data_IF_563130444212
#
_entry.id   IF_563130444212
#
_cell.length_a   1.000
_cell.length_b   1.000
_cell.length_c   1.000
_cell.angle_alpha   90.00
_cell.angle_beta   90.00
_cell.angle_gamma   90.00
#
_symmetry.space_group_name_H-M   'P 1'
#
loop_
_entity.id
_entity.type
_entity.pdbx_description
1 polymer ?
#
# COMPACT_ATOMS: atom_id res chain seq x y z
N UNK A 1 -34.93 -64.33 18.85
CA UNK A 1 -33.97 -63.45 18.63
C UNK A 1 -32.80 -62.84 17.33
N UNK A 2 -33.58 -63.44 16.43
CA UNK A 2 -33.07 -63.30 14.97
C UNK A 2 -33.47 -61.20 14.62
N UNK A 3 -34.78 -60.70 14.86
CA UNK A 3 -34.82 -59.56 14.19
C UNK A 3 -34.84 -58.47 15.15
N UNK A 4 -34.06 -58.69 16.30
CA UNK A 4 -33.50 -57.47 17.28
C UNK A 4 -32.16 -56.87 16.52
N UNK A 5 -31.91 -57.94 16.03
CA UNK A 5 -30.04 -57.52 15.59
C UNK A 5 -30.17 -56.71 14.30
N UNK A 6 -31.20 -57.18 13.64
CA UNK A 6 -31.40 -56.14 12.02
C UNK A 6 -31.43 -54.27 12.21
N UNK A 7 -32.36 -54.46 13.65
CA UNK A 7 -32.84 -53.19 13.89
C UNK A 7 -31.55 -52.33 14.20
N UNK A 8 -30.72 -53.17 15.15
CA UNK A 8 -29.36 -51.91 15.76
C UNK A 8 -28.26 -51.67 14.61
N UNK A 9 -28.48 -52.59 13.60
CA UNK A 9 -27.56 -52.07 11.87
C UNK A 9 -28.24 -51.51 11.20
N UNK A 10 -29.05 -51.21 11.29
CA UNK A 10 -29.51 -49.67 10.30
C UNK A 10 -29.55 -48.69 11.25
N UNK A 11 -30.04 -48.38 12.54
CA UNK A 11 -29.32 -47.17 13.29
C UNK A 11 -28.20 -46.89 13.37
N UNK A 12 -27.41 -48.02 13.40
CA UNK A 12 -26.03 -47.57 13.31
C UNK A 12 -25.26 -46.99 11.98
N UNK A 13 -25.79 -47.22 11.18
CA UNK A 13 -25.30 -46.79 9.42
C UNK A 13 -26.11 -45.39 9.36
N UNK A 14 -26.96 -45.25 9.78
CA UNK A 14 -27.87 -43.73 9.71
C UNK A 14 -26.62 -42.78 10.80
N UNK A 15 -26.51 -43.02 11.86
CA UNK A 15 -25.57 -42.19 12.26
C UNK A 15 -24.09 -41.94 12.20
N UNK A 16 -23.07 -42.82 11.40
CA UNK A 16 -22.13 -42.72 10.80
C UNK A 16 -22.15 -41.92 9.66
N UNK A 17 -23.63 -41.80 8.60
CA UNK A 17 -23.57 -40.64 7.88
C UNK A 17 -23.45 -39.45 8.01
N UNK A 18 -23.95 -38.95 9.02
CA UNK A 18 -24.15 -37.50 9.61
C UNK A 18 -22.76 -36.92 10.48
N UNK A 19 -21.47 -37.88 10.34
CA UNK A 19 -20.27 -37.31 10.75
C UNK A 19 -19.80 -37.28 9.36
N UNK A 20 -20.05 -36.97 8.30
CA UNK A 20 -19.49 -37.48 6.65
C UNK A 20 -19.20 -35.46 6.43
N UNK A 21 -19.87 -34.63 7.10
CA UNK A 21 -20.22 -33.56 6.51
C UNK A 21 -19.40 -32.08 7.10
N UNK A 22 -18.06 -32.38 7.71
CA UNK A 22 -17.17 -31.49 7.72
C UNK A 22 -16.45 -31.36 6.95
N UNK A 23 -16.53 -30.95 5.59
CA UNK A 23 -15.40 -31.01 4.58
C UNK A 23 -14.40 -29.75 5.13
N UNK A 24 -13.21 -30.53 5.05
CA UNK A 24 -12.28 -29.35 5.18
C UNK A 24 -12.08 -28.43 4.31
N UNK A 25 -13.33 -27.44 5.14
CA UNK A 25 -12.50 -25.74 4.03
C UNK A 25 -11.53 -25.48 3.90
N UNK A 26 -11.21 -25.96 2.46
CA UNK A 26 -9.77 -25.77 2.23
C UNK A 26 -9.34 -24.25 2.36
N UNK A 27 -7.96 -23.42 3.06
CA UNK A 27 -7.90 -22.43 4.01
C UNK A 27 -7.82 -21.33 2.56
N UNK A 28 -8.76 -20.60 2.57
CA UNK A 28 -8.61 -19.42 1.62
C UNK A 28 -7.59 -18.74 1.72
N UNK A 29 -6.86 -18.20 0.68
CA UNK A 29 -6.01 -17.30 0.45
C UNK A 29 -6.18 -16.61 -0.70
N UNK A 30 -4.96 -15.54 -0.05
CA UNK A 30 -4.76 -14.56 -1.23
C UNK A 30 -3.48 -13.70 -1.48
N UNK A 31 -3.09 -14.01 -2.32
CA UNK A 31 -1.70 -13.45 -2.81
C UNK A 31 -1.63 -12.31 -2.96
N UNK A 32 -0.84 -11.12 -2.16
CA UNK A 32 -1.32 -9.62 -2.34
C UNK A 32 0.29 -9.05 -2.33
N UNK A 33 0.76 -8.30 -3.63
CA UNK A 33 1.91 -7.67 -3.86
C UNK A 33 2.01 -6.05 -3.51
N UNK A 34 2.41 -5.91 -2.59
CA UNK A 34 2.39 -4.11 -2.10
C UNK A 34 3.38 -3.43 -1.76
N UNK A 35 3.35 -2.19 -2.61
CA UNK A 35 4.58 -1.55 -2.43
C UNK A 35 4.64 -0.98 -1.03
N UNK A 36 5.67 -0.98 -0.54
CA UNK A 36 6.51 -0.77 0.73
C UNK A 36 5.86 0.76 1.49
N UNK A 37 5.37 1.62 1.09
CA UNK A 37 4.91 2.67 1.73
C UNK A 37 3.24 2.27 2.19
N UNK A 38 2.95 1.15 1.96
CA UNK A 38 1.46 0.71 2.39
C UNK A 38 1.44 -0.38 3.20
N UNK A 39 2.48 -1.01 3.99
CA UNK A 39 2.97 -2.32 4.31
C UNK A 39 2.32 -2.19 5.96
N UNK A 40 2.44 -0.98 6.19
CA UNK A 40 1.98 -1.12 8.12
C UNK A 40 0.34 -1.22 7.73
N UNK A 41 -0.34 -0.10 6.87
CA UNK A 41 -1.88 -0.01 6.83
C UNK A 41 -2.39 -1.20 6.51
N UNK A 42 -1.78 -1.82 4.84
CA UNK A 42 -2.39 -2.94 4.43
C UNK A 42 -2.35 -4.37 5.85
N UNK A 43 -1.18 -4.64 6.93
CA UNK A 43 -0.63 -5.59 7.38
C UNK A 43 -2.11 -5.07 8.57
N UNK A 44 -2.77 -4.28 8.91
CA UNK A 44 -3.63 -3.63 9.86
C UNK A 44 -5.08 -4.32 9.39
N UNK A 45 -5.16 -4.14 7.79
CA UNK A 45 -6.28 -4.08 6.92
C UNK A 45 -6.59 -5.75 6.61
N UNK A 46 -5.38 -6.53 6.23
CA UNK A 46 -5.43 -7.47 6.25
C UNK A 46 -5.97 -8.46 7.62
N UNK A 47 -6.04 -8.02 8.61
CA UNK A 47 -5.84 -9.18 9.97
C UNK A 47 -7.18 -8.84 10.08
N UNK A 48 -8.16 -7.60 9.98
CA UNK A 48 -9.16 -7.39 9.67
C UNK A 48 -9.89 -8.08 8.94
N UNK A 49 -9.21 -8.32 7.88
CA UNK A 49 -10.26 -9.33 6.63
C UNK A 49 -10.05 -10.72 7.29
N UNK A 50 -8.93 -10.74 7.57
CA UNK A 50 -9.29 -12.61 7.93
C UNK A 50 -10.48 -13.04 8.69
N UNK A 51 -10.07 -11.89 9.71
CA UNK A 51 -10.78 -11.63 11.00
C UNK A 51 -12.73 -11.95 10.53
N UNK A 52 -13.18 -11.31 9.44
CA UNK A 52 -13.79 -11.10 9.54
C UNK A 52 -14.72 -12.32 8.10
N UNK A 53 -13.92 -13.04 7.41
CA UNK A 53 -13.62 -13.39 6.04
C UNK A 53 -13.38 -14.99 6.44
N UNK A 54 -12.73 -15.22 7.04
CA UNK A 54 -11.71 -16.35 7.31
C UNK A 54 -10.63 -16.62 5.65
N UNK A 55 -10.64 -15.43 5.09
CA UNK A 55 -9.61 -15.94 3.71
C UNK A 55 -8.10 -15.01 4.46
N UNK A 56 -7.29 -15.67 4.15
CA UNK A 56 -5.76 -15.26 4.60
C UNK A 56 -5.18 -14.39 3.67
N UNK A 57 -4.38 -13.51 4.33
CA UNK A 57 -3.87 -12.42 3.05
C UNK A 57 -2.67 -12.87 3.24
N UNK A 58 -1.61 -13.11 2.20
CA UNK A 58 -0.39 -13.58 2.19
C UNK A 58 0.13 -12.54 1.22
N UNK A 59 1.17 -11.71 2.32
CA UNK A 59 1.18 -10.13 2.04
C UNK A 59 2.97 -10.42 1.51
N UNK A 60 3.53 -9.83 0.48
CA UNK A 60 5.11 -9.44 -0.64
C UNK A 60 4.81 -7.66 -0.29
N UNK A 61 5.68 -7.43 0.07
CA UNK A 61 6.15 -5.78 0.22
C UNK A 61 7.48 -5.66 -0.25
N UNK A 62 7.33 -4.77 -1.52
CA UNK A 62 8.06 -4.54 -2.19
C UNK A 62 8.08 -3.26 -2.59
N UNK A 63 9.49 -2.28 -3.80
CA UNK A 63 9.07 -1.36 -4.44
C UNK A 63 7.99 -1.76 -5.61
N UNK A 64 7.60 -0.40 -6.36
CA UNK A 64 6.11 -0.58 -6.70
C UNK A 64 7.17 -1.65 -8.24
N UNK A 65 8.23 -1.14 -8.83
CA UNK A 65 8.55 -1.40 -9.65
C UNK A 65 9.64 -3.13 -9.78
N UNK A 66 9.76 -3.16 -8.44
CA UNK A 66 10.39 -4.70 -8.51
C UNK A 66 9.06 -5.58 -8.34
N UNK A 67 7.55 -5.46 -7.50
CA UNK A 67 6.95 -5.95 -7.92
C UNK A 67 6.01 -5.69 -8.84
N UNK A 68 6.13 -4.86 -10.18
CA UNK A 68 5.50 -4.79 -11.20
C UNK A 68 6.16 -5.72 -12.04
N UNK A 69 7.53 -5.79 -12.24
CA UNK A 69 8.75 -6.64 -12.80
C UNK A 69 8.30 -8.51 -12.67
N UNK A 70 8.36 -8.62 -11.17
CA UNK A 70 7.65 -9.55 -11.13
C UNK A 70 6.32 -10.33 -11.14
N UNK A 71 5.72 -9.63 -11.45
CA UNK A 71 4.25 -10.09 -12.07
C UNK A 71 4.76 -9.97 -13.38
N UNK A 72 5.15 -9.23 -13.95
CA UNK A 72 5.39 -8.98 -15.82
C UNK A 72 6.08 -10.45 -15.76
N UNK A 73 6.90 -11.05 -15.06
CA UNK A 73 7.44 -12.41 -15.05
C UNK A 73 6.61 -13.56 -14.75
N UNK A 74 5.44 -13.21 -14.33
CA UNK A 74 4.98 -14.16 -14.04
C UNK A 74 4.39 -14.64 -12.50
N UNK A 75 4.96 -13.99 -11.54
CA UNK A 75 4.86 -14.25 -10.52
C UNK A 75 3.48 -14.39 -9.75
N UNK A 76 3.19 -15.51 -8.63
CA UNK A 76 1.70 -16.08 -8.93
C UNK A 76 0.78 -15.37 -7.67
N UNK A 77 0.44 -13.67 -7.84
CA UNK A 77 0.02 -12.78 -7.08
C UNK A 77 -1.12 -12.97 -7.63
N UNK A 78 -2.20 -12.26 -6.82
CA UNK A 78 -3.46 -12.39 -6.84
C UNK A 78 -3.72 -10.70 -7.31
N UNK A 79 -3.57 -9.71 -6.62
CA UNK A 79 -3.68 -8.42 -6.20
C UNK A 79 -1.99 -7.97 -6.18
N UNK A 80 -1.86 -6.63 -7.32
CA UNK A 80 -1.16 -5.75 -7.02
C UNK A 80 -1.32 -4.28 -6.25
N UNK A 81 -1.08 -3.97 -5.34
CA UNK A 81 -1.07 -2.70 -4.79
C UNK A 81 0.26 -1.96 -5.24
N UNK A 82 0.10 -0.95 -6.19
CA UNK A 82 1.04 0.09 -6.50
C UNK A 82 0.92 1.43 -5.83
N UNK A 83 2.16 2.06 -5.38
CA UNK A 83 2.15 3.19 -4.99
C UNK A 83 1.92 4.32 -5.75
N UNK A 84 1.84 4.30 -6.97
CA UNK A 84 1.58 4.98 -8.62
C UNK A 84 0.24 4.48 -9.34
N UNK A 85 0.05 5.24 -10.65
CA UNK A 85 -0.81 4.73 -11.03
C UNK A 85 -0.40 3.91 -12.84
N UNK A 86 0.96 4.35 -13.39
CA UNK A 86 1.54 4.27 -14.16
C UNK A 86 1.63 2.37 -14.30
N UNK A 87 1.79 1.63 -13.02
CA UNK A 87 1.91 0.42 -13.63
C UNK A 87 1.26 -0.48 -13.20
N UNK A 88 0.10 -0.22 -12.61
CA UNK A 88 -1.13 -1.01 -12.58
C UNK A 88 -1.81 -0.86 -13.99
N UNK A 89 -1.70 0.21 -14.66
CA UNK A 89 -2.33 0.89 -15.95
C UNK A 89 -1.19 -0.08 -17.02
N UNK A 90 0.20 -0.12 -16.88
CA UNK A 90 0.83 -0.98 -17.99
C UNK A 90 0.54 -2.24 -17.85
N UNK A 91 0.30 -2.57 -16.24
CA UNK A 91 -0.26 -4.62 -16.53
C UNK A 91 -1.37 -4.28 -17.23
N UNK A 92 -2.74 -3.68 -17.10
CA UNK A 92 -3.59 -3.51 -17.86
C UNK A 92 -3.46 -3.55 -19.37
N UNK A 93 -2.30 -2.77 -19.66
CA UNK A 93 -2.10 -2.66 -21.10
C UNK A 93 -1.64 -3.59 -21.94
N UNK A 94 -0.66 -4.51 -20.80
CA UNK A 94 0.14 -5.79 -21.26
C UNK A 94 -0.80 -6.83 -21.39
N UNK A 95 -2.19 -6.75 -21.01
CA UNK A 95 -2.84 -7.87 -21.10
C UNK A 95 -2.96 -8.69 -20.03
N UNK A 96 -1.76 -7.92 -18.57
CA UNK A 96 -1.70 -9.02 -17.44
C UNK A 96 -2.66 -8.75 -16.41
N UNK A 97 -3.22 -7.49 -16.77
CA UNK A 97 -4.40 -7.04 -15.55
C UNK A 97 -5.86 -6.87 -16.28
N UNK A 98 -6.95 -7.00 -15.48
CA UNK A 98 -8.13 -6.86 -15.83
C UNK A 98 -8.43 -5.39 -15.90
N UNK A 99 -8.68 -4.39 -16.56
CA UNK A 99 -9.28 -3.23 -16.44
C UNK A 99 -10.28 -2.49 -15.62
N UNK A 100 -11.58 -3.23 -16.04
CA UNK A 100 -12.69 -3.99 -14.54
C UNK A 100 -12.30 -4.06 -13.48
N UNK A 101 -11.27 -4.23 -13.17
CA UNK A 101 -10.41 -4.36 -11.70
C UNK A 101 -9.61 -2.95 -11.27
N UNK A 102 -9.10 -1.84 -12.02
CA UNK A 102 -8.06 -1.40 -11.69
C UNK A 102 -9.09 -0.01 -10.68
N UNK A 103 -8.52 -0.07 -9.76
CA UNK A 103 -8.71 1.05 -8.87
C UNK A 103 -7.92 2.00 -8.25
N UNK A 104 -8.06 3.24 -8.13
CA UNK A 104 -7.55 4.46 -7.18
C UNK A 104 -8.11 3.90 -5.54
N UNK A 105 -6.68 3.55 -4.65
CA UNK A 105 -7.24 3.60 -3.37
C UNK A 105 -7.12 4.18 -2.20
N UNK A 106 -6.12 4.76 -2.72
CA UNK A 106 -5.50 6.09 -1.94
C UNK A 106 -3.94 7.15 -2.83
N UNK A 107 -4.32 8.28 -1.90
CA UNK A 107 -3.13 9.58 -2.35
C UNK A 107 -2.29 9.64 -1.49
N UNK A 108 -1.08 9.08 -1.98
CA UNK A 108 -0.13 9.42 -0.76
C UNK A 108 0.68 10.84 -0.59
N UNK A 109 1.40 10.99 0.47
CA UNK A 109 2.14 12.38 0.36
C UNK A 109 3.60 12.20 0.97
N UNK A 110 4.47 12.66 0.76
CA UNK A 110 5.69 13.11 1.11
C UNK A 110 6.31 14.29 1.91
N UNK A 111 7.14 13.07 2.67
CA UNK A 111 7.69 14.14 4.00
C UNK A 111 9.18 14.27 3.95
N UNK A 112 10.00 14.79 4.42
CA UNK A 112 11.84 14.81 4.67
C UNK A 112 11.55 14.54 6.31
N UNK A 113 12.02 13.36 6.95
CA UNK A 113 12.44 13.36 8.54
C UNK A 113 13.90 13.89 8.17
N UNK A 114 14.34 14.12 9.73
CA UNK A 114 15.37 14.74 10.00
C UNK A 114 15.46 14.82 11.49
N UNK A 115 16.85 14.56 11.76
CA UNK A 115 17.28 14.14 12.85
C UNK A 115 17.32 15.80 13.54
N UNK A 116 17.64 16.65 12.60
CA UNK A 116 17.72 18.34 12.94
C UNK A 116 16.57 18.93 13.25
N UNK A 117 16.14 20.30 13.76
CA UNK A 117 15.16 21.02 13.38
C UNK A 117 14.36 20.69 12.29
N UNK A 118 12.86 20.13 11.98
CA UNK A 118 12.47 20.26 10.85
C UNK A 118 12.38 21.55 10.11
N UNK A 119 12.93 21.86 8.81
CA UNK A 119 13.05 22.71 7.62
C UNK A 119 11.60 23.02 7.35
N UNK A 120 11.54 24.51 7.11
CA UNK A 120 10.08 25.26 7.18
C UNK A 120 10.23 24.99 5.80
N UNK A 121 11.29 24.83 4.80
CA UNK A 121 11.03 25.08 3.21
C UNK A 121 12.12 24.24 2.99
N UNK A 122 12.26 24.38 1.11
CA UNK A 122 13.62 23.96 0.45
C UNK A 122 14.61 24.32 0.61
N UNK A 123 14.37 25.65 0.53
CA UNK A 123 15.71 26.82 0.47
C UNK A 123 16.47 26.56 1.78
N UNK A 124 15.62 26.42 3.40
CA UNK A 124 16.33 26.31 4.43
C UNK A 124 16.76 25.05 4.35
N UNK A 125 16.08 24.55 3.90
CA UNK A 125 17.33 22.79 4.41
C UNK A 125 18.38 22.85 2.97
N UNK A 126 18.23 23.15 2.33
CA UNK A 126 19.53 23.42 1.05
C UNK A 126 20.95 24.45 1.86
N UNK A 127 20.21 25.10 2.27
CA UNK A 127 21.52 25.80 3.38
C UNK A 127 22.04 25.38 4.50
N UNK A 128 21.86 23.77 4.92
CA UNK A 128 22.05 23.26 6.10
C UNK A 128 23.69 22.99 5.79
N UNK A 129 24.27 22.67 6.38
CA UNK A 129 25.76 21.55 7.06
C UNK A 129 25.26 20.49 7.05
N UNK A 130 25.85 19.31 6.03
CA UNK A 130 25.41 17.76 5.85
C UNK A 130 26.48 16.98 6.09
N UNK A 131 26.58 16.41 7.24
CA UNK A 131 27.72 15.47 7.55
C UNK A 131 27.59 14.06 7.24
N UNK A 132 26.14 13.62 6.47
CA UNK A 132 25.89 12.38 6.15
C UNK A 132 25.27 12.72 4.45
N UNK A 133 24.83 11.33 3.91
CA UNK A 133 24.27 11.61 2.62
C UNK A 133 22.48 11.64 3.03
N UNK A 134 21.87 12.19 2.38
CA UNK A 134 20.39 12.07 2.47
C UNK A 134 19.59 11.14 1.34
N UNK A 135 18.92 10.23 2.16
CA UNK A 135 18.46 9.14 1.62
C UNK A 135 17.40 9.49 0.72
N UNK A 136 17.13 8.79 -0.43
CA UNK A 136 15.69 8.57 -1.11
C UNK A 136 15.13 6.90 -1.31
N UNK A 137 14.17 6.90 -2.14
CA UNK A 137 13.97 5.90 -2.72
C UNK A 137 14.61 5.41 -3.92
N UNK A 138 14.87 4.99 -4.37
CA UNK A 138 15.14 4.84 -5.92
C UNK A 138 14.20 5.01 -7.07
N UNK A 139 14.28 6.08 -7.58
CA UNK A 139 13.47 7.00 -8.22
C UNK A 139 12.53 5.68 -10.03
N UNK A 140 13.42 4.97 -10.31
CA UNK A 140 13.29 4.36 -10.85
C UNK A 140 12.38 3.09 -10.67
N UNK A 141 12.05 2.67 -9.44
CA UNK A 141 11.51 1.58 -9.06
C UNK A 141 10.68 2.10 -7.85
N UNK A 142 10.46 3.18 -7.49
CA UNK A 142 9.17 4.24 -6.35
C UNK A 142 8.72 5.31 -6.37
N UNK A 143 7.67 5.47 -6.99
CA UNK A 143 7.06 6.59 -6.96
C UNK A 143 7.59 7.82 -5.71
N UNK A 144 7.71 7.82 -4.53
CA UNK A 144 8.22 8.75 -3.64
C UNK A 144 9.42 8.65 -3.46
N UNK A 145 10.73 8.29 -4.62
CA UNK A 145 11.65 8.45 -5.09
C UNK A 145 11.79 9.40 -5.97
N UNK A 146 10.92 9.06 -6.72
CA UNK A 146 10.16 10.11 -8.33
C UNK A 146 9.60 11.48 -7.30
N UNK A 147 9.21 11.45 -6.87
CA UNK A 147 8.63 12.60 -5.71
C UNK A 147 10.06 13.60 -5.10
N UNK A 148 10.18 12.78 -4.49
CA UNK A 148 11.36 13.40 -4.02
C UNK A 148 12.58 14.20 -5.07
N UNK A 149 13.26 12.90 -6.15
CA UNK A 149 13.74 14.15 -7.24
C UNK A 149 13.30 15.20 -7.69
N UNK A 150 11.54 15.33 -7.72
CA UNK A 150 10.98 16.12 -8.46
C UNK A 150 10.83 17.80 -7.51
N UNK A 151 11.00 17.32 -6.35
CA UNK A 151 10.98 18.51 -4.92
C UNK A 151 12.56 18.91 -4.84
N UNK A 152 13.79 17.97 -5.28
CA UNK A 152 15.32 18.97 -5.43
C UNK A 152 15.28 19.13 -6.61
N UNK A 153 14.57 18.88 -7.82
CA UNK A 153 14.96 20.26 -8.98
C UNK A 153 14.05 20.91 -9.38
N UNK A 154 13.42 21.14 -8.25
CA UNK A 154 12.87 22.76 -8.53
C UNK A 154 13.66 23.82 -8.43
N UNK A 155 14.58 23.46 -8.12
CA UNK A 155 16.09 24.73 -7.78
C UNK A 155 16.45 25.18 -9.37
N UNK A 156 17.01 25.88 -9.79
CA UNK A 156 17.45 26.40 -11.03
C UNK A 156 18.13 25.36 -11.88
N UNK A 157 18.51 24.86 -13.00
CA UNK A 157 19.21 24.15 -13.83
C UNK A 157 20.57 24.91 -13.59
N UNK A 158 21.70 23.48 -12.95
CA UNK A 158 23.05 23.72 -12.47
C UNK A 158 23.57 24.18 -10.92
N UNK A 159 22.15 24.20 -10.14
CA UNK A 159 22.08 24.17 -8.45
C UNK A 159 22.64 22.65 -8.31
N UNK A 160 24.27 22.49 -7.67
CA UNK A 160 24.77 20.79 -7.66
C UNK A 160 23.69 21.02 -5.57
N UNK A 161 23.76 19.90 -5.65
CA UNK A 161 23.23 19.69 -4.04
C UNK A 161 24.17 19.65 -3.16
N UNK A 162 24.09 20.53 -2.13
CA UNK A 162 24.98 20.57 -0.90
C UNK A 162 25.13 18.83 -0.44
N UNK A 163 24.84 17.78 -0.78
CA UNK A 163 24.77 16.65 -0.15
C UNK A 163 24.46 15.67 -1.26
N UNK A 164 25.43 14.40 -0.99
CA UNK A 164 25.15 13.31 -1.84
C UNK A 164 24.03 12.58 -1.35
N UNK A 165 23.21 12.21 -2.27
CA UNK A 165 22.06 10.99 -2.78
C UNK A 165 22.62 9.65 -2.21
N UNK A 166 21.83 9.18 -1.14
CA UNK A 166 21.50 7.49 -1.15
C UNK A 166 20.55 6.84 -1.34
N UNK A 167 20.35 5.94 -2.00
CA UNK A 167 19.13 5.75 -2.86
C UNK A 167 18.78 4.45 -2.44
N UNK A 168 18.18 3.77 -1.66
CA UNK A 168 17.62 2.82 -1.19
C UNK A 168 16.49 2.21 -2.37
N UNK A 169 16.27 0.65 -2.67
CA UNK A 169 15.43 -0.01 -3.30
C UNK A 169 14.12 0.38 -3.15
N UNK A 170 13.37 0.96 -1.97
CA UNK A 170 12.13 1.14 -1.68
C UNK A 170 12.29 2.27 -0.97
N UNK A 171 10.93 2.64 -0.54
CA UNK A 171 10.73 3.58 0.34
C UNK A 171 10.71 3.47 1.42
N UNK A 172 10.53 1.95 2.01
CA UNK A 172 10.87 1.53 3.77
C UNK A 172 12.27 1.28 3.59
N UNK A 173 13.53 0.78 2.70
CA UNK A 173 14.36 1.30 2.78
C UNK A 173 15.20 2.64 3.23
N UNK A 174 14.86 3.55 2.51
CA UNK A 174 15.07 5.31 2.79
C UNK A 174 14.62 5.38 4.38
N UNK A 175 13.75 4.98 4.82
CA UNK A 175 13.24 4.83 5.85
C UNK A 175 14.01 4.71 6.91
N UNK A 176 14.24 3.16 6.77
CA UNK A 176 15.67 2.03 7.23
C UNK A 176 17.00 2.83 7.91
N UNK A 177 17.43 3.30 6.30
CA UNK A 177 18.62 4.34 6.57
C UNK A 177 18.62 5.30 7.53
N UNK A 178 17.11 5.87 7.93
CA UNK A 178 17.02 7.03 9.00
C UNK A 178 17.07 6.70 10.13
N UNK A 179 15.90 5.81 9.89
CA UNK A 179 16.03 5.01 11.77
C UNK A 179 17.39 4.39 12.16
N UNK A 180 18.39 4.03 11.53
CA UNK A 180 19.35 3.08 11.53
C UNK A 180 20.48 3.93 12.43
N UNK A 181 20.25 5.50 11.54
CA UNK A 181 21.60 6.33 11.92
C UNK A 181 22.17 6.40 10.82
N UNK A 182 22.27 5.71 9.30
CA UNK A 182 23.04 5.63 8.57
C UNK A 182 22.85 6.99 7.90
N UNK A 183 21.87 7.63 7.99
CA UNK A 183 22.06 9.06 7.44
C UNK A 183 20.75 10.29 8.34
N UNK A 184 20.85 10.99 8.69
CA UNK A 184 20.03 12.02 9.54
C UNK A 184 19.10 12.62 8.95
N UNK A 185 19.15 12.17 7.54
CA UNK A 185 17.79 13.05 6.80
C UNK A 185 17.03 12.14 5.69
N UNK A 186 15.97 11.96 5.44
CA UNK A 186 15.74 11.31 4.37
C UNK A 186 14.20 11.14 3.76
N UNK A 187 13.99 11.80 2.24
CA UNK A 187 12.73 11.95 1.66
C UNK A 187 11.69 10.35 1.92
N UNK A 188 10.48 10.13 2.47
CA UNK A 188 10.17 9.11 3.12
C UNK A 188 8.51 9.64 2.75
N UNK A 189 7.73 8.38 2.97
CA UNK A 189 6.31 8.24 3.26
C UNK A 189 5.52 9.20 4.03
N UNK A 190 5.00 9.97 4.24
CA UNK A 190 4.17 10.18 5.46
C UNK A 190 3.36 9.15 5.90
N UNK A 191 3.23 7.98 5.49
CA UNK A 191 2.26 7.65 6.14
C UNK A 191 3.05 6.17 7.15
N UNK A 192 4.47 6.77 7.05
CA UNK A 192 5.94 5.88 7.94
C UNK A 192 6.21 7.06 9.29
N UNK A 193 5.79 8.03 9.12
CA UNK A 193 6.30 9.24 9.56
C UNK A 193 4.78 10.24 10.60
N UNK A 194 3.88 9.84 10.05
CA UNK A 194 2.99 10.49 10.79
C UNK A 194 2.40 10.75 12.46
N UNK A 195 2.67 9.20 12.88
CA UNK A 195 2.71 8.64 14.39
C UNK A 195 4.27 8.20 14.47
N UNK A 196 5.20 8.63 14.41
CA UNK A 196 6.90 8.70 14.55
C UNK A 196 6.89 9.97 15.64
N UNK A 197 7.91 9.47 16.18
CA UNK A 197 8.54 10.84 16.98
C UNK A 197 9.34 11.44 16.24
N UNK A 198 9.79 11.52 14.83
CA UNK A 198 10.47 12.23 14.14
C UNK A 198 10.88 13.48 14.24
N UNK A 199 11.33 14.59 13.90
CA UNK A 199 10.99 15.96 13.24
C UNK A 199 11.05 15.18 11.61
N UNK A 200 10.23 16.22 11.33
CA UNK A 200 9.55 16.30 9.92
C UNK A 200 8.85 17.17 8.99
N UNK A 201 9.61 17.83 8.11
CA UNK A 201 8.81 18.80 7.09
C UNK A 201 7.85 18.16 6.41
N UNK A 202 6.79 17.92 5.90
CA UNK A 202 5.80 17.71 5.04
C UNK A 202 5.41 18.27 3.65
N UNK A 203 5.71 17.85 3.00
CA UNK A 203 6.44 18.17 1.81
C UNK A 203 5.22 18.78 1.14
N UNK A 204 5.09 20.25 0.98
CA UNK A 204 3.84 20.88 -0.22
C UNK A 204 3.35 19.96 -1.20
N UNK A 205 2.33 20.01 -1.46
CA UNK A 205 1.36 18.89 -2.69
C UNK A 205 2.14 19.72 -3.54
N UNK A 206 1.99 20.76 -4.01
CA UNK A 206 2.73 22.03 -4.85
C UNK A 206 4.03 21.71 -5.57
N UNK A 207 4.83 20.74 -4.94
CA UNK A 207 6.58 20.79 -5.01
C UNK A 207 6.44 19.62 -5.56
N UNK A 208 5.54 18.32 -6.04
CA UNK A 208 5.55 17.32 -6.56
C UNK A 208 4.66 16.62 -7.20
N UNK A 209 4.63 15.70 -8.40
CA UNK A 209 2.91 15.15 -8.88
C UNK A 209 2.47 14.21 -7.74
N UNK A 210 0.78 14.26 -7.90
CA UNK A 210 0.18 13.90 -6.74
C UNK A 210 0.76 12.38 -7.01
N UNK A 211 0.73 11.70 -6.08
CA UNK A 211 1.20 10.12 -5.65
C UNK A 211 -0.13 9.30 -5.62
N UNK A 212 -0.89 9.31 -6.94
CA UNK A 212 -2.34 8.37 -6.85
C UNK A 212 -1.67 7.11 -6.78
N UNK A 213 -2.40 5.95 -5.97
CA UNK A 213 -1.84 4.73 -5.63
C UNK A 213 -3.29 4.10 -6.14
N UNK A 214 -2.79 3.29 -7.21
CA UNK A 214 -3.88 2.27 -7.83
C UNK A 214 -3.49 0.55 -7.38
N UNK A 215 -4.68 -0.31 -7.45
CA UNK A 215 -5.02 -1.74 -7.07
C UNK A 215 -5.36 -2.24 -8.13
N UNK A 216 -4.87 -3.60 -7.88
CA UNK A 216 -5.64 -4.08 -9.22
C UNK A 216 -5.60 -5.77 -9.14
N UNK A 217 -6.52 -6.54 -10.08
CA UNK A 217 -6.29 -7.98 -10.04
C UNK A 217 -6.19 -8.32 -11.50
N UNK A 218 -4.77 -9.59 -10.99
CA UNK A 218 -3.74 -9.82 -11.73
C UNK A 218 -4.60 -11.07 -12.31
N UNK A 219 -5.24 -10.66 -14.20
CA UNK A 219 -5.56 -11.87 -14.74
C UNK A 219 -5.44 -13.13 -14.61
N UNK A 220 -4.10 -13.87 -14.67
CA UNK A 220 -3.64 -14.88 -14.19
C UNK A 220 -3.76 -15.54 -13.01
N UNK A 221 -4.31 -14.65 -11.79
CA UNK A 221 -4.31 -14.87 -10.42
C UNK A 221 -5.05 -16.46 -10.01
N UNK A 222 -4.71 -17.05 -8.88
CA UNK A 222 -5.03 -18.45 -8.22
C UNK A 222 -5.98 -18.41 -8.02
N UNK A 223 -6.48 -17.17 -7.18
CA UNK A 223 -7.85 -17.03 -6.07
C UNK A 223 -8.72 -15.92 -6.45
N UNK A 224 -9.10 -16.10 -7.63
CA UNK A 224 -10.17 -14.97 -7.61
C UNK A 224 -11.37 -14.59 -7.29
N UNK A 225 -11.86 -15.80 -6.37
CA UNK A 225 -12.68 -15.28 -5.36
C UNK A 225 -11.90 -14.10 -4.49
N UNK A 226 -11.35 -14.90 -3.83
CA UNK A 226 -10.42 -13.97 -2.82
C UNK A 226 -9.70 -12.75 -3.04
N UNK A 227 -9.44 -12.61 -4.32
CA UNK A 227 -9.24 -11.67 -4.76
C UNK A 227 -10.19 -10.47 -4.96
N UNK A 228 -11.10 -10.88 -5.61
CA UNK A 228 -12.20 -9.66 -5.46
C UNK A 228 -12.89 -9.02 -3.69
N UNK A 229 -13.17 -10.44 -2.95
CA UNK A 229 -13.23 -9.75 -1.81
C UNK A 229 -12.65 -8.76 -1.08
N UNK A 230 -10.89 -8.84 -1.11
CA UNK A 230 -10.09 -8.55 -0.84
C UNK A 230 -10.16 -6.78 -1.24
N UNK A 231 -10.11 -6.87 -2.44
CA UNK A 231 -10.29 -5.86 -3.68
C UNK A 231 -11.75 -4.95 -2.76
N UNK A 232 -13.10 -5.46 -2.72
CA UNK A 232 -14.00 -4.79 -2.40
C UNK A 232 -14.11 -4.09 -0.73
N UNK A 233 -13.69 -5.16 0.12
CA UNK A 233 -12.87 -4.79 1.18
C UNK A 233 -11.74 -3.63 1.24
N UNK A 234 -10.70 -3.85 0.54
CA UNK A 234 -9.97 -2.35 0.77
C UNK A 234 -10.92 -1.11 -0.44
N UNK A 235 -11.76 -0.99 -0.70
CA UNK A 235 -12.75 0.03 -1.19
C UNK A 235 -13.94 0.11 -0.25
N UNK A 236 -13.99 -0.60 0.61
CA UNK A 236 -14.98 -0.27 1.57
C UNK A 236 -15.20 1.09 2.33
N UNK A 237 -16.09 1.61 2.64
CA UNK A 237 -16.01 2.85 3.74
C UNK A 237 -15.42 2.72 4.84
N UNK A 238 -15.13 2.05 5.25
CA UNK A 238 -14.36 1.79 6.96
C UNK A 238 -13.22 1.61 6.32
N UNK A 239 -12.42 1.16 5.04
CA UNK A 239 -11.06 1.42 5.13
C UNK A 239 -10.71 2.70 4.30
N UNK A 240 -11.98 2.87 3.78
CA UNK A 240 -11.55 4.03 2.93
C UNK A 240 -11.15 5.39 3.54
N UNK A 241 -12.11 5.58 5.16
CA UNK A 241 -12.08 6.04 5.90
C UNK A 241 -10.96 6.07 6.66
N UNK A 242 -10.47 5.00 7.22
CA UNK A 242 -9.26 4.89 7.88
C UNK A 242 -8.07 4.98 7.77
N UNK A 243 -7.97 5.43 6.21
CA UNK A 243 -6.97 5.87 5.60
C UNK A 243 -6.13 6.62 5.77
N UNK A 244 -6.95 7.72 6.41
CA UNK A 244 -6.34 9.37 6.90
C UNK A 244 -5.80 9.47 8.28
N UNK A 245 -6.02 8.21 9.04
CA UNK A 245 -5.38 7.95 9.85
C UNK A 245 -3.91 7.26 10.00
N UNK A 246 -3.93 6.79 8.67
CA UNK A 246 -2.97 6.21 8.18
C UNK A 246 -1.71 7.15 7.60
N UNK A 247 -2.02 8.60 7.42
CA UNK A 247 -1.18 9.88 6.53
C UNK A 247 -1.70 9.61 5.19
N UNK A 248 -2.73 8.84 4.58
CA UNK A 248 -3.17 9.29 2.86
C UNK A 248 -4.21 10.09 2.83
N UNK A 249 -4.22 10.66 1.45
CA UNK A 249 -5.75 11.16 1.45
C UNK A 249 -6.53 10.08 0.58
N UNK A 250 -7.83 11.15 0.73
CA UNK A 250 -8.87 10.26 -0.24
C UNK A 250 -8.75 10.59 -1.69
N UNK A 251 -8.80 9.34 -2.83
CA UNK A 251 -8.59 9.30 -4.23
C UNK A 251 -9.92 10.86 -4.52
N UNK A 252 -10.84 10.97 -4.65
CA UNK A 252 -11.84 11.80 -4.59
C UNK A 252 -11.25 13.30 -3.37
N UNK A 253 -11.47 13.99 -3.64
CA UNK A 253 -11.34 15.13 -2.57
C UNK A 253 -13.06 15.56 -2.31
N UNK A 254 -13.30 15.42 -0.89
CA UNK A 254 -14.40 15.66 -0.13
C UNK A 254 -14.63 17.59 -0.89
N UNK A 255 -15.29 17.19 -1.71
CA UNK A 255 -15.87 18.53 -2.21
C UNK A 255 -16.39 19.00 -0.74
N UNK A 256 -15.90 20.46 -0.51
CA UNK A 256 -16.86 21.02 0.95
C UNK A 256 -17.96 21.38 0.25
N UNK A 257 -19.07 20.79 1.33
CA UNK A 257 -20.71 21.45 0.87
C UNK A 257 -20.34 22.65 1.67
N UNK A 258 -20.37 23.52 0.76
CA UNK A 258 -20.82 24.66 1.19
C UNK A 258 -22.33 24.94 1.15
N UNK A 259 -23.28 24.30 1.78
CA UNK A 259 -24.15 24.70 2.16
C UNK A 259 -24.71 26.01 2.10
N UNK A 260 -25.22 26.77 0.96
CA UNK A 260 -25.73 27.53 0.77
C UNK A 260 -26.78 28.32 2.58
N UNK A 261 -25.97 29.60 2.77
CA UNK A 261 -26.67 30.24 3.20
C UNK A 261 -27.23 31.50 2.29
N UNK A 262 -28.45 30.77 1.65
CA UNK A 262 -29.03 31.65 1.25
C UNK A 262 -30.55 31.26 1.55
N UNK A 263 -31.07 32.67 1.82
CA UNK A 263 -32.36 32.36 2.07
C UNK A 263 -33.33 31.94 3.94
N UNK A 264 -33.31 32.86 4.92
CA UNK A 264 -34.76 33.02 5.43
C UNK A 264 -34.78 34.72 5.71
N UNK A 265 -36.06 34.75 5.77
CA UNK A 265 -36.73 36.10 5.19
C UNK A 265 -36.42 37.12 6.44
#
# INVERSE_FOLDING_TARGET
MKNRMCRAYKVCLCVMLLLAGKGFAAEQVVNIAVAANFAGPVKHFASAFEEKTGIRPVITVGSSGTLFAQIGHGAPFDIFLSADAARPEALVAEGKADKQNLRSYARGRLALVTRQSAPSGLEEFLTRQFNKPVAIANPKLAPYGLAAEQVLSTLPENTALPFKLVRGKSILQAWQYFTAGNVDDAFVAWSLVKNSKANYWLIPASMHDPIVQKMVIVKHNQHPYAARRFMQYMMSPAVQNALADWGYQPVKARQKKNKDKTGER
#
